data_IF_966200483497
#
_entry.id   IF_966200483497
#
_cell.length_a   1.000
_cell.length_b   1.000
_cell.length_c   1.000
_cell.angle_alpha   90.00
_cell.angle_beta   90.00
_cell.angle_gamma   90.00
#
_symmetry.space_group_name_H-M   'P 1'
#
loop_
_entity.id
_entity.type
_entity.pdbx_description
1 polymer ?
#
# COMPACT_ATOMS: atom_id res chain seq x y z
N UNK A 1 -10.96 4.13 -14.63
CA UNK A 1 -9.87 3.93 -15.33
C UNK A 1 -9.86 2.67 -15.83
N UNK A 2 -9.72 1.97 -16.54
CA UNK A 2 -9.26 0.38 -16.56
C UNK A 2 -7.99 0.28 -16.80
N UNK A 3 -7.79 -0.85 -16.23
CA UNK A 3 -6.70 -1.39 -15.88
C UNK A 3 -6.46 -2.57 -17.33
N UNK A 4 -5.54 -2.13 -18.48
CA UNK A 4 -5.00 -3.07 -20.07
C UNK A 4 -4.01 -4.08 -19.65
N UNK A 5 -3.30 -4.18 -19.05
CA UNK A 5 -2.47 -5.54 -18.73
C UNK A 5 -2.04 -4.99 -17.32
N UNK A 6 -1.61 -6.28 -16.55
CA UNK A 6 -1.12 -6.27 -15.46
C UNK A 6 -0.14 -7.71 -14.82
N UNK A 7 0.98 -7.49 -14.35
CA UNK A 7 1.73 -8.46 -13.58
C UNK A 7 1.73 -8.54 -11.85
N UNK A 8 1.66 -9.93 -11.50
CA UNK A 8 1.50 -9.83 -10.08
C UNK A 8 2.29 -10.94 -9.42
N UNK A 9 3.28 -10.96 -8.71
CA UNK A 9 3.83 -12.01 -8.00
C UNK A 9 4.21 -11.70 -6.63
N UNK A 10 3.12 -13.54 -5.77
CA UNK A 10 3.45 -13.72 -4.26
C UNK A 10 4.26 -14.47 -4.44
N UNK A 11 4.97 -14.96 -5.16
CA UNK A 11 6.26 -16.38 -4.72
C UNK A 11 7.43 -16.06 -4.53
N UNK A 12 7.69 -15.07 -3.45
CA UNK A 12 8.89 -14.76 -2.77
C UNK A 12 9.67 -13.42 -3.28
N UNK A 13 10.45 -13.27 -2.55
CA UNK A 13 11.62 -12.18 -3.37
C UNK A 13 12.02 -11.93 -3.91
N UNK A 14 10.94 -11.58 -5.08
CA UNK A 14 12.20 -11.99 -6.64
C UNK A 14 11.66 -10.10 -7.66
N UNK A 15 12.16 -9.30 -6.95
CA UNK A 15 11.48 -7.72 -7.66
C UNK A 15 12.75 -7.60 -8.01
N UNK A 16 13.84 -8.12 -7.54
CA UNK A 16 14.80 -7.31 -9.03
C UNK A 16 15.81 -8.08 -9.78
N UNK A 17 14.76 -9.54 -10.05
CA UNK A 17 14.88 -10.57 -11.41
C UNK A 17 13.51 -10.25 -12.01
N UNK A 18 12.52 -10.27 -11.62
CA UNK A 18 10.91 -9.78 -12.43
C UNK A 18 10.51 -8.65 -12.64
N UNK A 19 10.94 -7.92 -12.17
CA UNK A 19 10.25 -6.24 -12.04
C UNK A 19 10.83 -5.32 -13.86
N UNK A 20 11.72 -5.94 -14.04
CA UNK A 20 12.55 -5.40 -15.26
C UNK A 20 11.68 -6.14 -16.37
N UNK A 21 11.75 -7.30 -16.65
CA UNK A 21 10.53 -8.34 -17.84
C UNK A 21 9.53 -8.06 -17.59
N UNK A 22 8.81 -7.55 -16.41
CA UNK A 22 7.49 -7.26 -16.38
C UNK A 22 6.80 -5.81 -17.15
N UNK A 23 8.05 -4.81 -16.80
CA UNK A 23 8.05 -3.52 -17.41
C UNK A 23 8.27 -4.09 -19.12
N UNK A 24 9.15 -4.34 -19.93
CA UNK A 24 9.61 -4.70 -20.89
C UNK A 24 8.14 -5.20 -21.69
N UNK A 25 7.70 -6.58 -20.80
CA UNK A 25 6.18 -6.72 -21.46
C UNK A 25 5.45 -5.65 -21.42
N UNK A 26 4.86 -4.92 -20.21
CA UNK A 26 3.98 -3.62 -20.27
C UNK A 26 4.35 -2.97 -21.68
N UNK A 27 5.87 -2.34 -21.94
CA UNK A 27 5.97 -1.48 -22.84
C UNK A 27 6.22 -2.15 -24.25
N UNK A 28 6.06 -3.40 -24.21
CA UNK A 28 5.76 -4.15 -25.53
C UNK A 28 4.58 -4.20 -25.82
N UNK A 29 3.99 -4.58 -24.79
CA UNK A 29 2.08 -4.49 -25.05
C UNK A 29 1.65 -3.06 -25.75
N UNK A 30 2.38 -2.07 -25.01
CA UNK A 30 1.73 -0.50 -25.04
C UNK A 30 2.11 -0.09 -26.48
N UNK A 31 3.43 -0.49 -26.64
CA UNK A 31 3.66 -0.19 -28.51
C UNK A 31 2.83 -1.23 -29.29
N UNK A 32 2.65 -2.24 -29.27
CA UNK A 32 1.70 -3.33 -30.12
C UNK A 32 0.08 -2.59 -29.91
N UNK A 33 -0.10 -2.26 -28.81
CA UNK A 33 -1.69 -1.62 -29.14
C UNK A 33 -1.39 0.26 -29.30
N UNK A 34 -0.85 0.61 -29.65
CA UNK A 34 -0.82 1.94 -29.99
C UNK A 34 -0.95 2.72 -28.81
N UNK A 35 -0.89 2.10 -27.79
CA UNK A 35 -1.37 3.28 -26.72
C UNK A 35 0.16 4.11 -26.13
N UNK A 36 0.05 4.89 -25.24
CA UNK A 36 1.07 5.71 -24.99
C UNK A 36 1.07 5.78 -23.67
N UNK A 37 2.57 6.25 -23.29
CA UNK A 37 2.90 6.24 -21.69
C UNK A 37 3.07 7.67 -21.23
N UNK A 38 1.50 8.08 -20.68
CA UNK A 38 2.11 9.47 -20.24
C UNK A 38 2.30 9.79 -19.00
N UNK A 39 2.45 8.70 -18.03
CA UNK A 39 2.93 8.96 -17.10
C UNK A 39 3.76 7.76 -16.71
N UNK A 40 4.35 7.41 -15.19
CA UNK A 40 4.72 6.42 -14.57
C UNK A 40 4.38 6.43 -12.90
N UNK A 41 3.84 6.19 -12.37
CA UNK A 41 3.27 5.71 -10.73
C UNK A 41 4.33 4.76 -10.29
N UNK A 42 4.74 4.95 -8.94
CA UNK A 42 5.48 4.31 -8.21
C UNK A 42 5.17 4.09 -6.81
N UNK A 43 4.70 3.32 -5.92
CA UNK A 43 5.07 3.27 -4.49
C UNK A 43 6.15 3.46 -3.85
N UNK A 44 5.84 5.14 -3.16
CA UNK A 44 7.03 5.63 -2.47
C UNK A 44 7.50 5.27 -1.06
N UNK A 45 6.40 4.59 -0.68
CA UNK A 45 7.21 3.64 1.04
C UNK A 45 5.59 4.84 1.85
N UNK A 46 5.45 3.72 3.19
CA UNK A 46 6.83 3.28 3.38
C UNK A 46 6.83 1.58 3.25
N UNK A 47 7.54 0.62 3.46
CA UNK A 47 8.17 -0.47 2.79
C UNK A 47 9.47 -0.91 2.71
N UNK A 48 9.29 -2.55 1.98
CA UNK A 48 10.84 -2.74 1.85
C UNK A 48 11.85 -1.87 1.67
N UNK A 49 12.93 -1.79 1.82
CA UNK A 49 14.18 -0.91 1.92
C UNK A 49 14.86 -1.32 0.69
N UNK A 50 14.64 -2.83 0.20
CA UNK A 50 15.26 -3.37 -1.10
C UNK A 50 14.53 -2.46 -2.35
N UNK A 51 12.98 -3.28 -1.84
CA UNK A 51 11.61 -3.17 -3.29
C UNK A 51 11.71 -1.88 -3.30
N UNK A 52 11.68 -0.26 -2.39
CA UNK A 52 11.47 0.25 -2.70
C UNK A 52 12.40 1.05 -3.53
N UNK A 53 13.84 0.88 -3.61
CA UNK A 53 15.10 0.96 -4.33
C UNK A 53 15.36 0.41 -5.66
N UNK A 54 15.11 -0.56 -5.32
CA UNK A 54 14.88 -1.09 -7.29
C UNK A 54 13.41 -0.86 -7.51
N UNK A 55 12.09 -0.86 -7.19
CA UNK A 55 11.46 0.20 -7.80
C UNK A 55 11.34 1.43 -8.29
N UNK A 56 11.58 2.34 -7.33
CA UNK A 56 12.03 3.78 -7.47
C UNK A 56 13.44 4.62 -8.58
N UNK A 57 13.93 3.27 -8.42
CA UNK A 57 15.21 3.07 -9.76
C UNK A 57 15.17 2.99 -11.38
N UNK A 58 14.09 1.64 -11.31
CA UNK A 58 13.15 1.92 -12.57
C UNK A 58 12.46 2.53 -12.80
N UNK A 59 11.64 3.18 -12.30
CA UNK A 59 10.20 3.94 -12.12
C UNK A 59 10.90 5.40 -12.72
N UNK A 60 12.40 5.73 -12.30
CA UNK A 60 12.85 7.15 -12.85
C UNK A 60 13.52 6.75 -14.21
N UNK A 61 14.12 5.43 -14.11
CA UNK A 61 14.62 5.17 -15.42
C UNK A 61 13.82 5.23 -16.63
N UNK A 62 12.65 4.82 -16.74
CA UNK A 62 11.64 4.38 -17.44
C UNK A 62 11.50 5.83 -17.65
N UNK A 63 10.98 6.91 -16.70
CA UNK A 63 10.48 8.69 -16.72
C UNK A 63 11.06 8.99 -17.52
N UNK A 64 13.09 9.20 -17.69
CA UNK A 64 14.21 9.74 -18.26
C UNK A 64 14.36 9.28 -19.57
N UNK A 65 13.62 8.07 -19.80
CA UNK A 65 13.54 7.29 -21.25
C UNK A 65 12.36 7.85 -22.00
N UNK A 66 11.33 7.65 -21.60
CA UNK A 66 9.60 8.04 -21.62
C UNK A 66 10.03 9.58 -21.90
N UNK A 67 10.51 10.51 -21.56
CA UNK A 67 10.31 11.63 -21.06
C UNK A 67 8.92 12.29 -20.58
N UNK A 68 8.52 11.37 -19.28
CA UNK A 68 7.36 11.68 -18.72
C UNK A 68 7.44 12.11 -17.15
N UNK A 69 6.35 12.61 -17.02
CA UNK A 69 6.49 12.53 -15.01
C UNK A 69 6.24 11.37 -14.39
N UNK A 70 6.61 11.35 -13.35
CA UNK A 70 6.64 10.21 -12.06
C UNK A 70 5.68 10.84 -10.86
N UNK A 71 4.60 10.26 -10.57
CA UNK A 71 3.78 9.99 -9.68
C UNK A 71 4.27 9.17 -8.46
N UNK A 72 4.43 9.58 -7.38
CA UNK A 72 4.61 9.37 -6.08
C UNK A 72 3.64 8.79 -5.63
N UNK A 73 3.00 7.60 -5.17
CA UNK A 73 2.12 6.89 -4.29
C UNK A 73 2.44 6.52 -2.84
N UNK A 74 1.84 7.33 -1.60
CA UNK A 74 2.14 6.41 -0.67
C UNK A 74 1.41 5.40 -0.31
N UNK A 75 2.35 4.18 0.56
CA UNK A 75 2.01 3.39 0.60
C UNK A 75 1.55 2.82 1.27
N UNK A 76 0.90 3.79 2.11
CA UNK A 76 -0.19 3.17 3.42
C UNK A 76 -1.51 3.92 2.92
N UNK A 77 -1.28 5.21 2.06
CA UNK A 77 -2.33 5.59 1.51
C UNK A 77 -3.15 4.85 -0.20
N UNK A 78 -2.43 4.31 -0.50
CA UNK A 78 -2.76 3.32 -1.22
C UNK A 78 -3.38 1.82 -0.33
N UNK A 79 -3.07 1.48 0.80
CA UNK A 79 -3.54 0.39 1.22
C UNK A 79 -5.29 0.69 1.69
N UNK A 80 -5.13 2.14 2.79
CA UNK A 80 -6.26 2.57 3.21
C UNK A 80 -7.55 2.39 2.14
N UNK A 81 -7.16 3.05 0.77
CA UNK A 81 -7.83 3.39 -0.27
C UNK A 81 -8.38 1.83 -1.14
N UNK A 82 -7.41 1.31 -0.84
CA UNK A 82 -7.67 -0.39 -1.03
C UNK A 82 -9.13 -0.93 0.06
N UNK A 83 -8.73 -0.80 0.83
CA UNK A 83 -9.64 -1.46 2.15
C UNK A 83 -10.29 -0.72 2.08
N UNK A 84 -11.02 0.88 1.78
CA UNK A 84 -12.02 1.28 1.59
C UNK A 84 -13.04 0.61 0.28
N UNK A 85 -12.48 0.87 -0.60
CA UNK A 85 -13.32 0.22 -2.16
C UNK A 85 -13.21 -1.53 -1.51
N UNK A 86 -12.53 -2.05 -1.36
CA UNK A 86 -13.15 -3.59 -1.24
C UNK A 86 -13.88 -3.84 0.00
N UNK A 87 -13.95 -2.83 1.39
CA UNK A 87 -14.72 -3.44 2.21
C UNK A 87 -16.02 -2.40 2.11
N UNK A 88 -17.21 -2.14 2.43
CA UNK A 88 -17.84 -1.20 2.73
C UNK A 88 -18.17 -1.00 4.44
N UNK A 89 -18.16 -0.16 4.99
CA UNK A 89 -19.17 0.30 6.31
C UNK A 89 -19.64 1.16 6.10
N UNK A 90 -21.12 1.09 6.79
CA UNK A 90 -22.30 1.95 6.95
C UNK A 90 -21.87 2.92 8.05
N UNK A 91 -21.22 2.82 8.71
CA UNK A 91 -20.59 4.17 10.30
C UNK A 91 -19.50 4.42 9.50
N UNK A 92 -19.34 5.66 10.02
CA UNK A 92 -17.94 6.40 9.93
C UNK A 92 -16.43 5.48 10.35
N UNK A 93 -15.97 5.42 10.06
CA UNK A 93 -14.86 4.56 10.66
C UNK A 93 -13.81 5.11 9.80
N UNK A 94 -12.21 4.50 11.19
CA UNK A 94 -11.02 4.66 10.44
C UNK A 94 -10.08 3.66 9.83
N UNK A 95 -9.28 4.24 9.24
CA UNK A 95 -8.43 2.74 8.45
C UNK A 95 -7.08 2.91 8.81
N UNK A 96 -6.56 2.16 9.45
CA UNK A 96 -5.44 2.03 9.60
C UNK A 96 -4.35 0.81 9.00
N UNK A 97 -3.97 1.13 7.99
CA UNK A 97 -3.28 0.28 7.04
C UNK A 97 -1.58 -0.01 7.38
N UNK A 98 -1.27 -0.88 7.82
CA UNK A 98 -0.43 -1.31 8.50
C UNK A 98 1.07 -2.39 7.70
N UNK A 99 1.64 -1.97 7.94
CA UNK A 99 2.95 -2.86 6.85
C UNK A 99 4.00 -3.28 8.30
N UNK A 100 4.35 -4.76 7.95
CA UNK A 100 5.15 -5.19 8.74
C UNK A 100 6.72 -4.66 8.65
N UNK A 101 7.21 -4.06 9.80
CA UNK A 101 8.28 -3.74 9.94
C UNK A 101 9.39 -4.63 10.92
N UNK A 102 9.04 -5.61 11.19
CA UNK A 102 9.09 -6.74 11.79
C UNK A 102 8.86 -6.86 13.68
N UNK A 103 9.36 -7.80 14.33
CA UNK A 103 8.41 -7.88 15.43
C UNK A 103 7.52 -7.59 16.17
N UNK A 104 7.15 -6.64 16.86
CA UNK A 104 5.81 -5.71 16.99
C UNK A 104 5.86 -4.11 16.50
N UNK A 105 6.88 -4.35 15.39
CA UNK A 105 6.98 -3.03 15.08
C UNK A 105 6.04 -3.01 13.51
N UNK A 106 5.21 -2.00 13.29
CA UNK A 106 4.31 -1.55 12.07
C UNK A 106 4.70 -0.52 11.65
N UNK A 107 5.20 -0.02 9.95
CA UNK A 107 4.83 1.44 9.31
C UNK A 107 3.01 1.25 9.52
N UNK A 108 2.47 2.72 9.81
CA UNK A 108 1.24 2.89 10.10
C UNK A 108 0.74 4.24 9.82
N UNK A 109 -0.09 4.65 9.43
CA UNK A 109 -0.89 5.64 9.86
C UNK A 109 -2.47 5.58 10.22
N UNK A 110 -3.28 6.53 10.35
CA UNK A 110 -4.56 6.54 10.91
C UNK A 110 -5.16 7.49 9.85
N UNK A 111 -5.90 7.25 9.03
CA UNK A 111 -6.69 8.20 8.13
C UNK A 111 -8.26 8.33 8.17
N UNK A 112 -8.85 9.50 8.49
CA UNK A 112 -10.41 9.46 7.76
C UNK A 112 -11.16 9.24 6.23
N UNK A 113 -12.52 8.87 6.14
CA UNK A 113 -12.92 8.55 5.00
C UNK A 113 -12.57 9.55 3.88
N UNK A 114 -12.05 10.68 3.88
CA UNK A 114 -11.42 11.53 2.98
C UNK A 114 -9.89 11.06 2.77
N UNK A 115 -9.30 10.35 3.28
CA UNK A 115 -7.97 10.04 3.15
C UNK A 115 -7.09 11.25 4.25
N UNK A 116 -7.75 12.40 5.50
CA UNK A 116 -6.89 12.95 5.83
C UNK A 116 -6.27 12.10 7.50
N UNK A 117 -5.18 12.64 7.30
CA UNK A 117 -3.94 12.13 8.92
C UNK A 117 -4.86 12.25 10.23
N UNK A 118 -5.54 11.77 10.90
CA UNK A 118 -5.83 11.41 12.09
C UNK A 118 -4.67 10.90 12.31
N UNK A 119 -3.55 10.16 12.48
CA UNK A 119 -2.57 9.58 12.89
C UNK A 119 -1.51 9.99 12.15
N UNK A 120 -0.28 10.40 11.76
CA UNK A 120 0.40 10.80 10.82
C UNK A 120 0.99 9.34 10.45
N UNK A 121 1.93 9.43 9.36
CA UNK A 121 2.76 7.79 9.32
C UNK A 121 3.80 7.87 10.30
N UNK A 122 3.86 6.66 10.77
CA UNK A 122 5.31 6.47 11.39
C UNK A 122 5.31 5.14 11.79
N UNK A 123 6.38 4.59 12.71
CA UNK A 123 6.92 3.38 12.82
C UNK A 123 6.40 3.55 14.35
N UNK A 124 5.40 2.27 14.96
CA UNK A 124 4.42 2.56 16.15
C UNK A 124 5.16 1.15 16.47
N UNK A 125 5.65 0.71 17.80
CA UNK A 125 5.25 -0.57 18.48
C UNK A 125 4.21 -0.79 18.98
N UNK A 126 3.64 -2.43 18.66
CA UNK A 126 2.30 -1.88 18.95
C UNK A 126 1.93 -2.58 20.15
N UNK A 127 1.18 -2.72 21.11
CA UNK A 127 0.71 -2.83 22.35
C UNK A 127 -0.90 -2.54 22.38
N UNK A 128 -0.94 -3.09 23.79
CA UNK A 128 -2.32 -3.47 24.42
C UNK A 128 -2.72 -2.23 24.32
N UNK A 129 -2.36 -0.94 24.21
CA UNK A 129 -2.93 0.49 24.05
C UNK A 129 -2.55 1.24 23.09
N UNK A 130 -1.92 0.46 22.29
CA UNK A 130 -2.10 1.11 20.89
C UNK A 130 -3.47 1.53 20.31
N UNK A 131 -3.41 3.21 20.17
CA UNK A 131 -4.80 3.91 19.14
C UNK A 131 -5.96 3.42 20.58
N UNK A 132 -5.61 3.10 21.65
CA UNK A 132 -7.07 2.87 22.30
C UNK A 132 -7.76 4.70 22.39
N UNK A 133 -7.13 5.43 22.93
CA UNK A 133 -8.01 6.75 22.73
C UNK A 133 -8.96 7.24 21.49
N UNK A 134 -8.51 6.61 20.40
CA UNK A 134 -9.37 6.37 19.27
C UNK A 134 -10.44 5.54 19.18
N UNK A 135 -9.86 4.00 19.58
CA UNK A 135 -10.74 2.71 19.95
C UNK A 135 -11.95 3.28 20.47
N UNK A 136 -11.37 4.04 21.65
CA UNK A 136 -12.78 4.08 22.39
C UNK A 136 -13.74 5.02 22.13
N UNK A 137 -13.10 5.72 20.91
CA UNK A 137 -14.61 6.79 20.31
C UNK A 137 -15.10 6.40 18.97
N UNK A 138 -13.75 5.69 18.20
CA UNK A 138 -14.35 5.15 16.61
C UNK A 138 -14.14 4.00 16.11
N UNK A 139 -14.63 3.27 15.40
CA UNK A 139 -14.52 1.95 14.77
C UNK A 139 -13.07 2.13 14.10
N UNK A 140 -11.81 1.26 14.34
CA UNK A 140 -11.20 1.40 13.34
C UNK A 140 -10.33 0.17 12.79
N UNK A 141 -10.74 0.16 11.47
CA UNK A 141 -10.20 -0.89 10.15
C UNK A 141 -8.92 -0.88 10.34
N UNK A 142 -8.01 -1.93 10.67
CA UNK A 142 -6.82 -2.12 10.31
C UNK A 142 -6.54 -3.51 9.00
N UNK A 143 -6.13 -3.07 8.23
CA UNK A 143 -5.70 -3.77 6.79
C UNK A 143 -4.16 -3.72 6.72
N UNK A 144 -3.50 -4.70 5.83
CA UNK A 144 -2.41 -4.69 5.35
C UNK A 144 -1.50 -6.04 6.09
N UNK A 145 -0.55 -6.25 5.23
CA UNK A 145 0.30 -7.60 6.39
C UNK A 145 1.02 -7.43 7.72
N UNK A 146 0.94 -6.15 8.22
CA UNK A 146 1.37 -5.86 9.67
C UNK A 146 -0.04 -6.42 10.31
N UNK A 147 -1.16 -6.24 9.99
CA UNK A 147 -2.14 -6.27 10.63
C UNK A 147 -2.50 -7.59 11.60
N UNK A 148 -2.01 -8.78 10.90
CA UNK A 148 -2.03 -9.86 11.31
C UNK A 148 -1.43 -10.23 12.33
N UNK A 149 -0.70 -9.70 12.44
CA UNK A 149 0.23 -10.12 14.12
C UNK A 149 -0.18 -9.45 15.31
N UNK A 150 -0.93 -8.26 14.87
CA UNK A 150 -1.57 -6.79 15.78
C UNK A 150 -2.89 -7.68 16.13
N UNK A 151 -3.25 -8.21 15.43
CA UNK A 151 -4.84 -8.70 15.90
C UNK A 151 -5.13 -9.12 17.49
N UNK A 152 -4.05 -10.20 18.04
CA UNK A 152 -3.84 -11.09 19.13
C UNK A 152 -3.59 -10.02 20.54
N UNK A 153 -2.38 -9.01 20.01
CA UNK A 153 -2.79 -7.87 20.90
C UNK A 153 -3.79 -6.57 21.41
N UNK A 154 -4.04 -6.05 19.92
CA UNK A 154 -5.44 -4.94 19.85
C UNK A 154 -6.64 -5.43 19.98
N UNK A 155 -7.08 -5.76 21.12
CA UNK A 155 -8.18 -6.93 21.56
C UNK A 155 -9.23 -5.66 21.98
N UNK A 156 -9.47 -4.69 20.77
CA UNK A 156 -10.83 -4.25 21.43
C UNK A 156 -12.17 -4.32 20.56
N UNK A 157 -13.32 -3.78 21.14
CA UNK A 157 -14.98 -4.22 20.83
C UNK A 157 -15.11 -3.41 19.34
N UNK A 158 -14.34 -2.08 19.13
CA UNK A 158 -14.11 -1.48 17.76
C UNK A 158 -13.29 -1.55 16.79
N UNK A 159 -12.46 -2.84 16.96
CA UNK A 159 -10.94 -2.73 16.50
C UNK A 159 -11.70 -3.73 15.17
N UNK A 160 -11.44 -3.95 14.07
CA UNK A 160 -12.24 -4.56 12.91
C UNK A 160 -10.73 -4.94 12.11
N UNK A 161 -10.42 -6.14 12.23
CA UNK A 161 -9.27 -6.55 11.19
C UNK A 161 -9.58 -7.13 9.95
N UNK A 162 -9.34 -6.69 8.75
CA UNK A 162 -9.49 -6.69 7.15
C UNK A 162 -8.13 -7.26 6.85
N UNK A 163 -8.31 -9.21 6.11
CA UNK A 163 -7.43 -9.44 5.53
C UNK A 163 -7.27 -9.56 4.17
N UNK A 164 -5.71 -10.09 3.51
CA UNK A 164 -6.06 -9.85 2.18
C UNK A 164 -5.71 -8.87 1.52
N UNK A 165 -5.76 -7.81 2.07
CA UNK A 165 -5.47 -6.39 1.54
C UNK A 165 -3.64 -5.90 1.46
N UNK A 166 -3.27 -5.87 -0.21
CA UNK A 166 -2.41 -5.84 -0.42
C UNK A 166 -1.78 -4.71 -1.45
N UNK A 167 -0.87 -3.96 -1.32
CA UNK A 167 -0.77 -2.68 -2.16
C UNK A 167 -0.40 -3.56 -3.63
N UNK A 168 -1.26 -3.10 -4.27
CA UNK A 168 -1.43 -3.60 -6.18
C UNK A 168 -1.42 -2.15 -6.28
N UNK A 169 -0.82 -2.44 -7.83
CA UNK A 169 -0.73 -1.62 -8.94
C UNK A 169 -1.80 -1.27 -9.78
N UNK A 170 -2.91 -2.14 -9.42
CA UNK A 170 -4.34 -2.44 -10.17
C UNK A 170 -5.22 -1.03 -9.68
#
# INVERSE_FOLDING_TARGET
GVVQCHFENFEGPSHASLLGVYVKQIMDFSRDKGVKVDAVAVSSGPGSYTGLRIGVSEAKGLCFGLKVPLISVPTLELLACTTMFRNYFEEDVLYCPMIDARRMEVYSAVYDNALNDVVPVGAYVIDEHTFSDLLDNRRIVFSGNGSTKCKDVIKHRNAIFVEGIVPLAT
#
